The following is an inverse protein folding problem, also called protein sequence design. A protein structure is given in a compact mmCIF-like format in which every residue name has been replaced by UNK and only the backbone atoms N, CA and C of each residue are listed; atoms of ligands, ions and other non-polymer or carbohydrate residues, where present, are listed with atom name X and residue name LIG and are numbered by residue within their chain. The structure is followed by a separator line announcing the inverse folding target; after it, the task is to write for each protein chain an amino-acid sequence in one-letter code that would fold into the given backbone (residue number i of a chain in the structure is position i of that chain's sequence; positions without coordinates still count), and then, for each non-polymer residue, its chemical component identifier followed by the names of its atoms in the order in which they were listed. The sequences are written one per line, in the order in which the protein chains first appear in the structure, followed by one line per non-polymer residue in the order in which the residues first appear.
data_IF_885954406940
#
_entry.id   IF_885954406940
#
_cell.length_a   1.000
_cell.length_b   1.000
_cell.length_c   1.000
_cell.angle_alpha   90.00
_cell.angle_beta   90.00
_cell.angle_gamma   90.00
#
_symmetry.space_group_name_H-M   'P 1'
#
loop_
_entity.id
_entity.type
_entity.pdbx_description
1 polymer ?
#
# COMPACT_ATOMS: atom_id res chain seq x y z
N UNK A 1 -16.62 5.91 -0.42
CA UNK A 1 -15.70 4.71 -0.39
C UNK A 1 -16.20 4.18 1.15
N UNK A 2 -16.44 3.10 1.33
CA UNK A 2 -16.74 2.59 3.12
C UNK A 2 -15.15 2.12 3.27
N UNK A 3 -14.76 2.74 4.20
CA UNK A 3 -13.14 2.77 4.30
C UNK A 3 -13.27 1.66 5.60
N UNK A 4 -12.68 0.41 4.63
CA UNK A 4 -11.87 -0.63 5.25
C UNK A 4 -11.04 0.05 6.60
N UNK A 5 -11.02 -0.40 8.33
CA UNK A 5 -10.28 0.20 9.06
C UNK A 5 -9.25 -1.16 9.05
N UNK A 6 -7.60 -0.81 8.36
CA UNK A 6 -6.60 -1.52 8.34
C UNK A 6 -6.14 -1.84 10.29
N UNK A 7 -5.91 -2.98 10.49
CA UNK A 7 -5.85 -3.41 11.73
C UNK A 7 -4.22 -3.29 11.98
N UNK A 8 -3.32 -2.73 13.35
CA UNK A 8 -2.32 -2.69 13.56
C UNK A 8 -2.32 -3.62 14.91
N UNK A 9 -0.59 -3.63 14.93
CA UNK A 9 -0.26 -4.35 15.80
C UNK A 9 -1.26 -4.39 17.56
N UNK A 10 -0.82 -3.24 18.06
CA UNK A 10 -1.74 -2.58 19.44
C UNK A 10 -2.96 -2.85 19.23
N UNK A 11 -3.96 -2.88 17.53
CA UNK A 11 -5.43 -3.46 18.23
C UNK A 11 -5.58 -4.51 18.56
N UNK A 12 -4.79 -5.83 18.56
CA UNK A 12 -4.90 -6.91 19.19
C UNK A 12 -4.07 -7.37 20.18
N UNK A 13 -2.69 -6.74 19.95
CA UNK A 13 -1.80 -7.20 21.13
C UNK A 13 -1.45 -5.96 21.82
N UNK A 14 -0.74 -6.74 23.08
CA UNK A 14 -0.42 -5.66 24.38
C UNK A 14 1.33 -5.99 24.50
N UNK A 15 1.48 -4.71 24.84
CA UNK A 15 2.94 -5.07 25.01
C UNK A 15 4.15 -3.99 24.24
N UNK A 16 5.12 -3.81 24.17
CA UNK A 16 6.22 -3.40 22.73
C UNK A 16 5.92 -3.66 21.59
N UNK A 17 5.85 -2.94 20.59
CA UNK A 17 6.05 -3.54 19.10
C UNK A 17 7.38 -3.64 18.93
N UNK A 18 6.96 -5.50 18.10
CA UNK A 18 8.61 -5.99 17.94
C UNK A 18 8.85 -5.02 16.84
N UNK A 19 10.51 -5.30 16.67
CA UNK A 19 10.81 -4.80 15.31
C UNK A 19 10.50 -5.92 14.33
N UNK A 20 10.55 -5.11 13.04
CA UNK A 20 10.16 -6.22 11.87
C UNK A 20 11.37 -7.42 11.55
N UNK A 21 12.54 -7.16 11.58
CA UNK A 21 13.70 -8.06 11.33
C UNK A 21 13.65 -8.75 12.61
N UNK A 22 13.47 -8.75 13.93
CA UNK A 22 13.45 -10.14 14.75
C UNK A 22 11.80 -10.94 14.53
N UNK A 23 10.87 -10.39 14.52
CA UNK A 23 9.83 -11.17 14.06
C UNK A 23 10.73 -12.69 12.26
N UNK A 24 10.79 -11.81 11.64
CA UNK A 24 11.61 -12.27 10.51
C UNK A 24 12.94 -13.04 10.47
N UNK A 25 13.65 -13.37 11.82
CA UNK A 25 14.84 -13.51 11.88
C UNK A 25 14.48 -15.57 12.55
N UNK A 26 15.59 -16.07 11.80
CA UNK A 26 15.38 -17.69 12.44
C UNK A 26 14.20 -18.32 10.84
N UNK A 27 13.58 -17.29 10.15
CA UNK A 27 12.73 -18.51 8.91
C UNK A 27 13.77 -17.99 7.52
N UNK A 28 13.46 -19.02 6.68
CA UNK A 28 14.36 -19.39 5.64
C UNK A 28 14.20 -18.34 4.58
N UNK A 29 14.96 -17.76 3.94
CA UNK A 29 14.88 -16.71 3.37
C UNK A 29 13.38 -17.41 1.93
N UNK A 30 13.25 -18.32 1.48
CA UNK A 30 12.29 -18.66 0.40
C UNK A 30 11.44 -19.10 1.58
N UNK A 31 11.04 -18.89 2.52
CA UNK A 31 9.63 -19.46 2.87
C UNK A 31 8.99 -17.87 3.49
N UNK A 32 10.03 -16.46 4.03
CA UNK A 32 10.00 -15.44 3.65
C UNK A 32 9.49 -14.74 2.29
N UNK A 33 10.27 -15.00 1.09
CA UNK A 33 9.70 -14.41 0.40
C UNK A 33 8.59 -15.04 -0.61
N UNK A 34 8.52 -16.50 -0.28
CA UNK A 34 7.14 -17.45 -0.87
C UNK A 34 5.79 -17.03 -0.03
N UNK A 35 5.96 -16.96 1.51
CA UNK A 35 5.01 -16.44 2.33
C UNK A 35 4.27 -14.62 1.89
N UNK A 36 5.53 -14.11 1.95
CA UNK A 36 4.71 -12.53 1.69
C UNK A 36 4.32 -12.22 -0.11
N UNK A 37 5.22 -13.04 -0.84
CA UNK A 37 4.58 -13.06 -2.17
C UNK A 37 3.07 -13.52 -2.60
N UNK A 38 2.75 -14.93 -1.83
CA UNK A 38 1.62 -15.28 -1.57
C UNK A 38 0.91 -14.29 -1.62
N UNK A 39 0.60 -13.67 -0.08
CA UNK A 39 -0.02 -12.43 0.83
C UNK A 39 -0.30 -11.39 -0.69
N UNK A 40 1.26 -11.00 -1.53
CA UNK A 40 1.24 -9.86 -2.62
C UNK A 40 -0.10 -10.65 -3.82
N UNK A 41 0.13 -12.37 -3.78
CA UNK A 41 -0.91 -12.56 -5.45
C UNK A 41 -2.34 -12.35 -4.47
N UNK A 42 -2.87 -12.88 -3.57
CA UNK A 42 -3.93 -12.60 -2.84
C UNK A 42 -4.31 -11.35 -2.82
N UNK A 43 -3.81 -10.18 -2.61
CA UNK A 43 -4.07 -8.75 -2.77
C UNK A 43 -4.06 -8.09 -4.23
N UNK A 44 -3.75 -9.08 -4.93
CA UNK A 44 -3.89 -8.54 -6.42
C UNK A 44 -5.01 -9.21 -7.27
N UNK A 45 -5.25 -10.76 -7.11
CA UNK A 45 -5.97 -11.24 -7.05
C UNK A 45 -7.40 -10.76 -6.53
N UNK A 46 -7.62 -10.82 -5.66
CA UNK A 46 -8.99 -10.18 -4.78
C UNK A 46 -9.01 -8.83 -4.61
N UNK A 47 -10.29 -8.53 -5.20
CA UNK A 47 -10.81 -7.01 -5.33
C UNK A 47 -10.88 -6.41 -3.45
N UNK A 48 -10.46 -5.27 -3.70
CA UNK A 48 -10.49 -4.32 -2.07
C UNK A 48 -12.07 -5.11 -0.95
N UNK A 49 -13.16 -4.53 -2.36
CA UNK A 49 -14.58 -4.66 -1.25
C UNK A 49 -15.02 -6.26 -0.92
N UNK A 50 -13.99 -7.13 -1.40
CA UNK A 50 -14.94 -8.66 -0.95
C UNK A 50 -13.64 -9.09 0.05
N UNK A 51 -12.37 -8.48 0.25
CA UNK A 51 -11.38 -8.61 0.74
C UNK A 51 -11.86 -8.32 2.58
N UNK A 52 -11.58 -9.04 3.55
CA UNK A 52 -12.21 -9.03 4.95
C UNK A 52 -10.85 -9.39 5.79
N UNK A 53 -11.12 -9.12 7.26
CA UNK A 53 -9.74 -10.02 8.47
C UNK A 53 -10.30 -11.70 7.86
N UNK A 54 -11.42 -12.19 7.73
CA UNK A 54 -11.67 -13.53 7.99
C UNK A 54 -11.04 -14.12 6.75
N UNK A 55 -11.15 -13.52 5.46
CA UNK A 55 -10.47 -13.99 4.11
C UNK A 55 -8.66 -13.74 4.41
N UNK A 56 -8.31 -12.49 4.85
CA UNK A 56 -7.11 -12.80 5.21
C UNK A 56 -6.24 -13.63 6.11
N UNK A 57 -7.46 -14.03 7.35
CA UNK A 57 -6.64 -15.35 7.96
C UNK A 57 -6.34 -16.72 7.25
N UNK A 58 -7.71 -16.57 6.37
CA UNK A 58 -7.35 -17.96 5.81
C UNK A 58 -5.94 -18.23 4.71
N UNK A 59 -5.23 -16.88 4.45
CA UNK A 59 -4.38 -16.59 3.44
C UNK A 59 -3.10 -16.59 5.00
N UNK A 60 -2.97 -17.09 5.78
CA UNK A 60 -1.65 -17.17 6.68
C UNK A 60 -1.66 -18.03 7.81
N UNK A 61 -3.11 -18.60 8.21
CA UNK A 61 -2.89 -19.64 9.59
C UNK A 61 -3.73 -20.78 8.93
N UNK A 62 -2.87 -21.66 8.94
CA UNK A 62 -3.03 -22.94 9.44
C UNK A 62 -3.48 -23.51 10.41
N UNK A 63 -3.50 -25.70 10.16
CA UNK A 63 -4.19 -26.29 11.47
C UNK A 63 -2.94 -25.85 12.53
N UNK A 64 -2.05 -25.77 12.35
CA UNK A 64 -0.60 -25.71 13.15
C UNK A 64 -0.76 -24.60 14.17
N UNK A 65 -1.86 -23.71 13.80
CA UNK A 65 -1.64 -22.45 14.45
C UNK A 65 -2.99 -21.95 15.21
N UNK A 66 -3.84 -22.94 15.06
CA UNK A 66 -5.40 -23.00 15.31
C UNK A 66 -5.99 -21.98 16.67
N UNK A 67 -4.89 -22.22 17.54
CA UNK A 67 -4.64 -21.60 19.11
C UNK A 67 -4.67 -20.22 18.78
N UNK A 68 -3.74 -19.50 18.12
CA UNK A 68 -3.49 -18.54 17.98
C UNK A 68 -4.36 -17.39 16.73
N UNK A 69 -4.14 -18.74 15.89
CA UNK A 69 -5.28 -17.95 14.84
C UNK A 69 -7.10 -17.88 15.68
N UNK A 70 -7.60 -18.32 16.46
CA UNK A 70 -8.41 -18.50 17.43
C UNK A 70 -8.43 -17.18 17.93
N UNK A 71 -7.59 -17.17 18.70
CA UNK A 71 -7.09 -15.52 19.82
C UNK A 71 -6.84 -14.65 19.03
N UNK A 72 -6.73 -14.66 17.68
CA UNK A 72 -6.71 -13.22 16.71
C UNK A 72 -8.11 -13.04 16.14
N UNK A 73 -8.76 -14.27 15.78
CA UNK A 73 -10.37 -14.09 15.46
C UNK A 73 -11.20 -13.08 16.41
N UNK A 74 -10.59 -14.36 17.38
CA UNK A 74 -11.84 -13.25 18.88
C UNK A 74 -11.91 -11.56 19.02
N UNK A 75 -10.57 -11.61 19.06
CA UNK A 75 -10.04 -10.21 19.37
C UNK A 75 -10.30 -9.43 18.24
N UNK A 76 -10.08 -9.88 17.32
CA UNK A 76 -10.54 -8.98 15.91
C UNK A 76 -12.01 -8.45 15.50
N UNK A 77 -12.74 -9.74 15.94
CA UNK A 77 -14.64 -10.06 16.08
C UNK A 77 -14.75 -8.94 17.07
N UNK A 78 -14.58 -8.73 18.39
CA UNK A 78 -14.73 -7.25 19.66
C UNK A 78 -14.19 -6.62 18.67
N UNK A 79 -13.19 -5.61 18.61
CA UNK A 79 -12.72 -4.70 17.59
C UNK A 79 -13.53 -4.35 16.65
N UNK A 80 -13.80 -5.35 15.89
CA UNK A 80 -14.99 -5.32 14.75
C UNK A 80 -16.81 -4.57 14.97
N UNK A 81 -16.60 -5.24 16.05
CA UNK A 81 -17.82 -4.84 17.13
C UNK A 81 -18.25 -3.43 17.70
N UNK A 82 -17.22 -3.05 18.11
CA UNK A 82 -16.73 -1.91 18.62
C UNK A 82 -16.69 -0.95 17.59
N UNK A 83 -16.40 -0.89 16.53
CA UNK A 83 -15.71 -0.05 15.39
C UNK A 83 -17.01 -0.01 14.75
N UNK A 84 -17.79 -0.46 14.60
CA UNK A 84 -19.08 -0.61 13.54
C UNK A 84 -18.45 -0.97 12.26
N UNK A 85 -17.09 -1.56 11.84
CA UNK A 85 -16.40 -1.26 10.55
C UNK A 85 -15.69 -2.52 9.89
N UNK A 86 -15.82 -2.53 8.69
CA UNK A 86 -15.11 -3.94 8.02
C UNK A 86 -13.80 -3.31 8.21
N UNK A 87 -12.93 -4.37 9.00
CA UNK A 87 -11.39 -4.24 9.31
C UNK A 87 -11.04 -5.52 8.21
N UNK A 88 -9.47 -5.01 7.79
CA UNK A 88 -8.42 -5.89 6.98
C UNK A 88 -7.07 -6.04 7.77
N UNK A 89 -6.26 -7.13 8.10
CA UNK A 89 -5.15 -7.19 8.11
C UNK A 89 -3.94 -6.72 6.90
N UNK A 90 -4.05 -6.93 5.43
CA UNK A 90 -3.50 -6.87 5.20
C UNK A 90 -3.90 -6.02 3.92
N UNK A 91 -2.64 -4.93 3.31
CA UNK A 91 -2.75 -3.75 2.67
C UNK A 91 -1.60 -3.60 1.88
N UNK A 92 -1.20 -3.50 0.31
CA UNK A 92 -0.78 -3.94 -0.56
C UNK A 92 0.51 -3.23 -0.29
N UNK A 93 1.02 -1.82 -0.23
CA UNK A 93 1.76 -1.16 0.14
C UNK A 93 2.33 -1.78 1.47
N UNK A 94 1.97 -2.27 2.30
CA UNK A 94 2.68 -2.76 3.79
C UNK A 94 3.09 -4.13 3.67
N UNK A 95 2.78 -5.00 2.86
CA UNK A 95 3.16 -5.92 2.28
C UNK A 95 3.95 -6.45 1.32
N UNK A 96 3.86 -5.30 0.37
CA UNK A 96 5.08 -4.78 -0.44
C UNK A 96 6.54 -4.75 0.53
N UNK A 97 6.01 -3.55 1.32
CA UNK A 97 7.31 -3.13 2.21
C UNK A 97 7.99 -4.00 3.08
N UNK A 98 6.98 -5.09 3.67
CA UNK A 98 7.44 -6.47 4.42
C UNK A 98 8.89 -7.38 3.46
N UNK A 99 7.75 -7.35 2.01
CA UNK A 99 8.45 -8.05 1.09
C UNK A 99 10.18 -7.30 0.69
N UNK A 100 10.33 -5.90 0.95
CA UNK A 100 11.35 -5.31 0.28
C UNK A 100 12.26 -6.01 1.83
N UNK A 101 11.56 -6.08 2.82
CA UNK A 101 12.50 -6.31 4.15
C UNK A 101 13.00 -8.01 3.89
N UNK A 102 11.82 -8.68 3.63
CA UNK A 102 12.15 -10.35 3.73
C UNK A 102 13.69 -10.47 2.22
N UNK A 103 13.94 -9.28 1.24
CA UNK A 103 14.36 -9.49 0.26
C UNK A 103 15.60 -8.84 0.62
N UNK A 104 16.00 -7.71 1.22
CA UNK A 104 17.10 -6.80 1.78
C UNK A 104 18.16 -8.08 2.73
N UNK A 105 16.96 -8.51 3.74
CA UNK A 105 17.43 -9.52 4.73
C UNK A 105 18.59 -11.14 4.04
N UNK A 106 19.57 -10.82 4.79
CA UNK A 106 20.44 -12.07 4.63
C UNK A 106 19.74 -13.70 4.51
N UNK A 107 20.72 -14.64 4.41
CA UNK A 107 19.96 -15.79 4.51
C UNK A 107 20.80 -16.08 5.95
N UNK A 108 19.83 -16.97 6.97
CA UNK A 108 20.35 -17.33 8.28
C UNK A 108 19.74 -18.98 8.66
N UNK A 109 20.22 -19.32 9.51
CA UNK A 109 19.91 -20.68 9.74
C UNK A 109 18.46 -20.77 10.23
N UNK A 110 17.80 -21.28 10.16
CA UNK A 110 16.58 -22.24 9.74
C UNK A 110 16.12 -22.34 11.67
N UNK A 111 15.07 -21.60 12.21
CA UNK A 111 15.42 -22.07 13.69
C UNK A 111 13.37 -21.78 14.37
N UNK A 112 12.72 -21.44 13.66
CA UNK A 112 11.15 -21.26 13.67
C UNK A 112 10.45 -22.21 12.61
N UNK A 113 9.50 -22.82 13.91
CA UNK A 113 8.78 -23.60 13.25
C UNK A 113 7.10 -23.13 12.33
N UNK A 114 7.15 -23.93 11.88
CA UNK A 114 5.89 -23.22 11.02
C UNK A 114 4.98 -22.38 10.97
N UNK A 115 4.06 -22.90 12.46
CA UNK A 115 3.22 -22.24 13.97
C UNK A 115 4.11 -20.75 13.65
N UNK A 116 5.46 -20.72 13.90
CA UNK A 116 5.64 -19.60 14.26
C UNK A 116 6.12 -18.66 13.19
N UNK A 117 6.37 -19.01 11.75
CA UNK A 117 6.83 -18.86 10.60
C UNK A 117 5.34 -17.84 10.53
N UNK A 118 4.32 -18.52 10.91
CA UNK A 118 3.03 -18.19 10.50
C UNK A 118 2.74 -16.72 10.74
N UNK A 119 2.97 -17.22 12.73
CA UNK A 119 1.99 -15.89 13.87
C UNK A 119 3.25 -14.33 13.23
N UNK A 120 4.42 -14.94 13.02
CA UNK A 120 5.60 -13.66 12.94
C UNK A 120 5.50 -13.19 12.05
N UNK A 121 5.07 -13.91 10.65
CA UNK A 121 4.67 -13.14 9.64
C UNK A 121 3.16 -12.01 9.51
N UNK A 122 2.37 -12.68 10.31
CA UNK A 122 1.29 -12.11 10.49
C UNK A 122 1.62 -10.54 10.90
N UNK A 123 1.98 -10.87 12.25
CA UNK A 123 2.56 -10.12 13.79
C UNK A 123 3.46 -8.71 12.92
N UNK A 124 4.54 -9.40 11.61
CA UNK A 124 4.83 -8.01 11.32
C UNK A 124 4.63 -7.32 10.14
N UNK A 125 3.55 -8.27 9.13
CA UNK A 125 2.39 -7.15 8.75
C UNK A 125 1.72 -6.40 9.93
N UNK A 126 0.94 -6.70 10.77
CA UNK A 126 0.67 -5.87 11.96
C UNK A 126 1.31 -4.09 12.19
N UNK A 127 2.47 -5.16 12.45
CA UNK A 127 3.80 -3.88 12.85
C UNK A 127 3.77 -2.87 11.47
N UNK A 128 3.88 -3.05 10.57
CA UNK A 128 4.12 -2.31 9.30
C UNK A 128 2.96 -1.51 9.02
N UNK A 129 1.92 -1.93 9.41
CA UNK A 129 0.58 -0.89 9.31
C UNK A 129 0.39 -0.04 10.15
N UNK A 130 0.77 0.13 11.50
CA UNK A 130 1.54 0.82 12.25
C UNK A 130 1.57 2.10 12.01
N UNK A 131 3.24 1.91 11.53
CA UNK A 131 3.92 2.80 10.87
C UNK A 131 3.19 3.50 9.61
N UNK A 132 2.23 3.04 8.85
CA UNK A 132 2.04 3.44 7.58
C UNK A 132 0.41 4.06 7.95
N UNK A 133 -0.22 3.73 9.01
CA UNK A 133 -1.53 4.41 9.13
C UNK A 133 -1.12 5.68 9.99
N UNK A 134 -0.23 5.71 11.05
CA UNK A 134 0.59 7.35 11.01
C UNK A 134 0.94 7.75 10.09
N UNK A 135 1.47 7.66 9.20
CA UNK A 135 2.07 8.38 7.61
C UNK A 135 0.72 9.08 7.21
N UNK A 136 -0.76 8.11 6.78
CA UNK A 136 -1.64 8.61 6.63
C UNK A 136 -2.85 9.41 7.14
N UNK A 137 -2.58 9.68 8.84
CA UNK A 137 -3.17 10.41 9.87
C UNK A 137 -2.26 11.91 9.29
N UNK A 138 -0.61 11.90 9.11
CA UNK A 138 0.20 13.06 9.38
C UNK A 138 -0.24 13.65 7.81
N UNK A 139 -0.14 13.10 6.85
CA UNK A 139 -0.77 13.20 5.39
C UNK A 139 -1.63 14.48 5.34
N UNK A 140 -3.23 13.46 5.86
CA UNK A 140 -4.28 13.70 6.50
C UNK A 140 -4.48 14.93 6.99
N UNK A 141 -3.79 15.31 7.91
CA UNK A 141 -3.46 16.71 8.40
C UNK A 141 -3.28 17.47 8.00
N UNK A 142 -1.75 17.32 7.77
CA UNK A 142 -1.46 18.35 7.01
C UNK A 142 -2.00 19.29 5.73
N UNK A 143 -2.85 18.08 4.85
CA UNK A 143 -3.53 18.40 3.65
C UNK A 143 -4.69 19.18 3.95
N UNK A 144 -5.29 18.98 4.76
CA UNK A 144 -6.67 19.94 5.25
C UNK A 144 -6.08 21.36 6.25
N UNK A 145 -4.82 21.20 6.55
CA UNK A 145 -4.04 22.55 7.13
C UNK A 145 -3.80 23.37 5.66
N UNK A 146 -3.80 22.99 5.06
CA UNK A 146 -3.00 23.48 3.19
C UNK A 146 -4.71 23.69 2.68
N UNK A 147 -5.77 22.94 3.01
CA UNK A 147 -6.94 23.09 1.85
C UNK A 147 -7.98 23.04 2.70
N UNK A 148 -8.20 24.43 3.76
CA UNK A 148 -9.01 24.02 5.32
C UNK A 148 -10.29 24.12 4.63
N UNK A 149 -10.90 24.79 2.91
CA UNK A 149 -12.21 24.75 2.58
C UNK A 149 -12.42 23.97 1.44
N UNK A 150 -11.26 23.04 1.29
CA UNK A 150 -11.56 21.76 0.35
C UNK A 150 -11.02 20.61 0.43
N UNK A 151 -12.42 19.85 1.09
CA UNK A 151 -11.59 18.73 1.92
C UNK A 151 -11.71 17.28 0.69
N UNK A 152 -12.12 17.55 -0.23
CA UNK A 152 -12.34 16.55 -1.42
C UNK A 152 -10.71 16.47 -1.97
N UNK A 153 -10.06 18.16 -2.03
CA UNK A 153 -8.67 18.33 -2.55
C UNK A 153 -7.93 17.85 -1.81
N UNK A 154 -8.14 18.17 -0.25
CA UNK A 154 -7.06 17.63 1.02
C UNK A 154 -7.27 15.73 0.88
N UNK A 155 -8.02 15.46 0.80
CA UNK A 155 -8.33 14.05 0.85
C UNK A 155 -7.95 13.72 -0.55
N UNK A 156 -7.57 14.03 -1.67
CA UNK A 156 -6.87 13.24 -2.94
C UNK A 156 -5.83 13.57 -2.47
N UNK A 157 -4.95 14.91 -2.08
CA UNK A 157 -3.78 15.45 -1.72
C UNK A 157 -3.37 13.64 -0.63
N UNK A 158 -3.99 14.20 -0.07
CA UNK A 158 -3.69 13.04 1.39
C UNK A 158 -3.50 11.37 0.44
N UNK A 159 -4.90 11.10 -0.57
CA UNK A 159 -4.69 9.79 -0.83
C UNK A 159 -4.20 9.20 -1.73
N UNK A 160 -3.56 10.78 -2.76
CA UNK A 160 -3.47 9.96 -4.43
C UNK A 160 -2.29 9.36 -5.00
N UNK A 161 -1.24 9.30 -4.32
CA UNK A 161 0.18 8.97 -4.69
C UNK A 161 0.88 7.52 -4.79
N UNK A 162 0.70 6.97 -3.18
CA UNK A 162 0.89 5.93 -3.13
C UNK A 162 0.05 4.11 -3.26
N UNK A 163 -1.26 5.13 -3.04
CA UNK A 163 -2.30 3.67 -2.71
C UNK A 163 -2.94 3.18 -4.07
N UNK A 164 -3.59 4.16 -4.51
CA UNK A 164 -4.50 4.09 -6.03
C UNK A 164 -3.17 3.05 -7.20
N UNK A 165 -1.67 3.33 -7.31
CA UNK A 165 -1.36 2.69 -8.25
C UNK A 165 -1.15 1.17 -8.01
N UNK A 166 -0.74 0.82 -6.29
CA UNK A 166 -1.12 -0.58 -5.91
C UNK A 166 -2.23 -1.05 -5.67
N UNK A 167 -3.52 -0.62 -5.88
CA UNK A 167 -4.89 -1.17 -5.47
C UNK A 167 -5.38 -1.23 -6.72
N UNK A 168 -5.23 -0.16 -7.96
CA UNK A 168 -5.68 -0.57 -9.32
C UNK A 168 -5.20 -1.46 -10.34
N UNK A 169 -5.21 -2.63 -9.89
CA UNK A 169 -5.06 -3.53 -11.22
C UNK A 169 -5.22 -3.33 -12.64
N UNK A 170 -5.85 -2.29 -13.21
CA UNK A 170 -6.34 -1.42 -14.23
C UNK A 170 -5.18 -0.77 -14.96
N UNK A 171 -4.15 -1.43 -15.25
CA UNK A 171 -2.78 -0.70 -15.60
C UNK A 171 -3.36 0.40 -17.01
N UNK A 172 -3.73 -0.04 -17.92
CA UNK A 172 -4.60 0.88 -18.95
C UNK A 172 -5.03 2.13 -18.12
N UNK A 173 -6.19 1.67 -17.13
CA UNK A 173 -7.02 3.04 -16.85
C UNK A 173 -5.86 4.01 -16.16
N UNK A 174 -4.61 3.26 -15.14
CA UNK A 174 -3.89 4.08 -14.70
C UNK A 174 -3.46 4.91 -16.05
N UNK A 175 -2.64 4.18 -16.95
CA UNK A 175 -2.31 5.20 -17.73
C UNK A 175 -2.78 6.06 -18.39
N UNK A 176 -4.24 5.41 -18.71
CA UNK A 176 -4.91 6.88 -19.19
C UNK A 176 -5.13 8.05 -18.38
N UNK A 177 -5.61 7.30 -17.11
CA UNK A 177 -5.85 8.59 -15.57
C UNK A 177 -4.49 9.55 -15.73
N UNK A 178 -3.40 8.85 -16.03
CA UNK A 178 -1.94 9.55 -16.17
C UNK A 178 -1.84 10.73 -16.97
N UNK A 179 -1.99 10.31 -18.13
CA UNK A 179 -2.35 10.63 -19.26
C UNK A 179 -3.32 12.31 -19.04
N UNK A 180 -4.13 12.27 -18.68
CA UNK A 180 -5.29 12.73 -18.10
C UNK A 180 -5.19 13.65 -17.59
N UNK A 181 -4.46 13.51 -16.48
CA UNK A 181 -3.78 13.96 -15.31
C UNK A 181 -2.53 15.12 -15.63
N UNK A 182 -1.48 14.53 -16.48
CA UNK A 182 -0.42 15.20 -17.29
C UNK A 182 -0.92 16.21 -18.14
N UNK A 183 -1.77 16.39 -18.88
CA UNK A 183 -2.00 16.94 -19.72
C UNK A 183 -3.13 18.63 -18.81
N UNK A 184 -3.72 18.05 -17.79
CA UNK A 184 -4.22 19.29 -17.20
C UNK A 184 -3.32 19.69 -16.26
N UNK A 185 -2.09 19.07 -16.04
CA UNK A 185 -1.16 19.93 -15.69
C UNK A 185 -0.34 20.55 -15.87
N UNK A 186 0.06 20.12 -17.72
CA UNK A 186 0.94 21.42 -18.44
C UNK A 186 -0.39 22.60 -19.10
N UNK A 187 -1.63 22.16 -19.50
CA UNK A 187 -2.90 22.87 -19.43
C UNK A 187 -2.66 24.47 -18.19
N UNK A 188 -2.59 23.76 -17.05
CA UNK A 188 -2.51 24.68 -15.95
C UNK A 188 -1.12 25.43 -16.09
N UNK A 189 0.10 24.85 -16.17
CA UNK A 189 1.06 25.29 -16.22
C UNK A 189 1.39 26.57 -17.54
N UNK A 190 0.80 26.37 -18.35
CA UNK A 190 0.50 27.47 -19.53
C UNK A 190 0.00 28.49 -19.28
N UNK A 191 -1.39 28.25 -18.39
CA UNK A 191 -2.42 29.14 -18.47
C UNK A 191 -2.01 30.28 -17.33
N UNK A 192 -0.74 29.73 -16.67
CA UNK A 192 0.07 30.72 -15.37
C UNK A 192 0.93 31.29 -15.14
N UNK A 193 1.68 32.91 -15.72
CA UNK A 193 2.59 33.42 -16.04
C UNK A 193 3.61 33.29 -15.31
N UNK A 194 3.21 32.77 -14.18
CA UNK A 194 4.32 32.44 -13.26
C UNK A 194 5.49 31.41 -13.15
N UNK A 195 4.45 30.01 -13.89
CA UNK A 195 5.18 29.10 -14.22
C UNK A 195 5.58 28.79 -15.16
N UNK A 196 5.61 29.73 -16.13
CA UNK A 196 6.49 29.75 -17.35
C UNK A 196 8.05 28.99 -17.49
N UNK A 197 8.92 29.90 -16.30
CA UNK A 197 10.10 29.02 -16.41
C UNK A 197 10.44 27.52 -16.38
N UNK A 198 9.04 27.05 -14.91
CA UNK A 198 9.02 26.11 -15.10
C UNK A 198 8.93 24.93 -16.22
N UNK A 199 7.94 25.50 -16.75
CA UNK A 199 7.51 24.86 -18.23
C UNK A 199 8.68 24.89 -19.51
N UNK A 200 9.20 25.83 -19.25
CA UNK A 200 10.10 26.22 -20.33
C UNK A 200 11.43 25.56 -20.13
N UNK A 201 11.76 24.85 -18.65
CA UNK A 201 12.71 24.22 -18.23
C UNK A 201 12.72 22.86 -18.40
N UNK A 202 11.32 22.43 -18.41
CA UNK A 202 10.77 21.11 -18.70
C UNK A 202 11.34 20.47 -20.29
N UNK A 203 10.76 21.48 -20.95
CA UNK A 203 10.53 21.49 -22.09
C UNK A 203 12.03 21.40 -23.33
N UNK A 204 12.57 22.65 -22.53
CA UNK A 204 14.25 22.51 -23.13
C UNK A 204 14.88 21.15 -22.94
N UNK A 205 14.78 20.51 -20.91
CA UNK A 205 15.28 19.26 -21.19
C UNK A 205 14.86 17.71 -22.03
N UNK A 206 13.70 17.99 -22.65
CA UNK A 206 12.93 17.21 -23.31
C UNK A 206 12.70 17.46 -24.48
N UNK A 207 13.70 18.54 -25.24
CA UNK A 207 13.76 19.01 -26.40
C UNK A 207 12.65 19.18 -27.49
N UNK A 208 11.78 19.83 -26.40
CA UNK A 208 10.16 20.18 -26.99
C UNK A 208 9.74 21.14 -27.06
N UNK A 209 9.08 21.35 -28.38
CA UNK A 209 8.64 22.87 -28.46
C UNK A 209 7.61 23.56 -27.68
N UNK A 210 6.55 22.14 -27.07
CA UNK A 210 5.35 22.64 -26.25
C UNK A 210 4.75 21.27 -25.71
N UNK A 211 4.33 21.35 -24.96
CA UNK A 211 3.53 19.77 -24.22
C UNK A 211 3.25 19.06 -24.92
N UNK A 212 2.59 19.28 -26.07
CA UNK A 212 1.77 18.41 -26.94
C UNK A 212 2.84 18.06 -27.82
N UNK A 213 4.02 18.72 -28.35
CA UNK A 213 4.77 17.62 -29.19
C UNK A 213 5.95 16.43 -28.22
N UNK A 214 5.54 17.09 -26.83
CA UNK A 214 6.40 15.96 -25.67
C UNK A 214 5.10 14.65 -25.52
N UNK A 215 4.16 15.21 -25.78
CA UNK A 215 3.03 13.90 -25.59
C UNK A 215 3.34 12.65 -27.18
N UNK A 216 3.53 13.73 -28.09
CA UNK A 216 3.63 13.00 -29.58
C UNK A 216 4.65 12.19 -29.27
N UNK A 217 5.94 12.67 -28.91
CA UNK A 217 6.77 11.56 -28.43
C UNK A 217 7.12 10.89 -28.03
N UNK A 218 5.95 10.47 -26.86
CA UNK A 218 5.97 9.44 -25.50
C UNK A 218 4.91 8.73 -26.05
N UNK A 219 4.25 9.18 -27.10
CA UNK A 219 3.06 7.74 -27.61
C UNK A 219 3.84 7.06 -28.81
N UNK A 220 5.16 7.62 -29.11
CA UNK A 220 5.79 6.66 -29.95
C UNK A 220 6.95 5.66 -29.53
N UNK A 221 6.88 5.78 -28.39
CA UNK A 221 7.61 4.95 -26.82
C UNK A 221 6.15 4.23 -25.69
N UNK A 222 4.86 4.52 -25.58
CA UNK A 222 3.75 3.96 -25.08
C UNK A 222 3.52 2.83 -26.32
N UNK A 223 3.80 2.00 -26.53
CA UNK A 223 2.75 1.04 -27.90
C UNK A 223 1.33 0.21 -26.93
N UNK A 224 0.18 0.51 -27.37
CA UNK A 224 -0.43 -0.07 -26.61
C UNK A 224 -0.56 -1.48 -26.65
N UNK A 225 -0.88 -2.32 -25.94
CA UNK A 225 -0.40 -4.24 -25.80
C UNK A 225 -1.93 -4.47 -25.72
N UNK A 226 -2.74 -4.48 -27.43
CA UNK A 226 -4.05 -4.79 -27.06
C UNK A 226 -4.07 -6.61 -26.77
#
# INVERSE_FOLDING_TARGET
MTRQLLVEFKDLFRGDTPPVAVLLDGISRLDRLQGVSHLLGYLSQTAAPKRDYVLDMQQIFGPSNEAFGGQVYHSTLALASRKSTKLNFFHPKTTLQLFGHCFDMPEGPVTQTEAEVERNVFTACLVLNGAYIREQYQAMTVARQLLPHQPLAAAALAGTFSDFELINHRLPHIAMLQLIKSVRLFEFLEAEPRFAPLLGAFLQRFNCENWQAFFRQLSGIIKPVT
#
